data_IF_431822264564
#
_entry.id   IF_431822264564
#
_cell.length_a   1.000
_cell.length_b   1.000
_cell.length_c   1.000
_cell.angle_alpha   90.00
_cell.angle_beta   90.00
_cell.angle_gamma   90.00
#
_symmetry.space_group_name_H-M   'P 1'
#
loop_
_entity.id
_entity.type
_entity.pdbx_description
1 polymer ?
#
# COMPACT_ATOMS: atom_id res chain seq x y z
N UNK A 1 7.71 16.79 16.85
CA UNK A 1 7.78 15.45 15.96
C UNK A 1 8.20 15.54 14.56
N UNK A 2 8.94 15.69 13.75
CA UNK A 2 9.76 15.99 12.78
C UNK A 2 9.99 14.50 12.19
N UNK A 3 9.24 13.73 11.81
CA UNK A 3 10.19 12.25 11.45
C UNK A 3 10.43 12.56 9.68
N UNK A 4 11.69 12.31 9.78
CA UNK A 4 12.28 12.13 8.08
C UNK A 4 13.04 13.34 7.19
N UNK A 5 14.39 13.62 7.84
CA UNK A 5 15.14 14.22 7.09
C UNK A 5 15.50 13.60 6.35
N UNK A 6 15.83 14.22 4.49
CA UNK A 6 16.75 14.53 4.01
C UNK A 6 17.15 13.07 2.99
N UNK A 7 15.47 12.61 2.33
CA UNK A 7 16.06 12.55 0.44
C UNK A 7 14.67 13.04 0.08
N UNK A 8 15.57 14.33 -0.92
CA UNK A 8 14.66 15.11 -1.58
C UNK A 8 13.42 14.63 -2.40
N UNK A 9 12.13 15.03 -2.27
CA UNK A 9 11.01 13.91 -3.03
C UNK A 9 10.51 13.25 -2.51
N UNK A 10 10.06 12.63 -1.47
CA UNK A 10 9.35 11.83 -0.29
C UNK A 10 8.03 11.80 -0.55
N UNK A 11 7.36 11.73 -2.28
CA UNK A 11 6.39 11.97 -2.50
C UNK A 11 5.23 12.10 -1.27
N UNK A 12 4.40 13.61 -1.35
CA UNK A 12 3.56 13.51 -0.75
C UNK A 12 2.35 12.63 -1.10
N UNK A 13 1.87 11.50 -2.07
CA UNK A 13 1.63 11.00 -2.31
C UNK A 13 1.49 9.60 -1.23
N UNK A 14 2.74 9.50 -0.98
CA UNK A 14 3.27 8.17 0.02
C UNK A 14 2.84 8.52 1.30
N UNK A 15 2.79 9.74 2.02
CA UNK A 15 2.25 10.17 3.07
C UNK A 15 0.83 9.76 3.25
N UNK A 16 -0.26 9.94 2.44
CA UNK A 16 -1.43 9.19 2.19
C UNK A 16 -1.68 8.37 1.99
N UNK A 17 -0.68 7.30 0.94
CA UNK A 17 -0.56 5.70 0.54
C UNK A 17 -0.51 5.34 1.32
N UNK A 18 0.48 5.01 2.43
CA UNK A 18 1.29 4.17 2.91
C UNK A 18 -0.28 3.64 4.46
N UNK A 19 -0.92 5.09 5.33
CA UNK A 19 -1.80 4.83 6.11
C UNK A 19 -2.80 4.17 5.60
N UNK A 20 -3.28 4.19 3.94
CA UNK A 20 -4.36 4.00 3.07
C UNK A 20 -4.32 2.29 2.99
N UNK A 21 -2.85 2.24 2.90
CA UNK A 21 -2.39 0.70 2.27
C UNK A 21 -2.74 0.15 4.21
N UNK A 22 -2.07 0.63 5.06
CA UNK A 22 -2.47 -0.25 6.57
C UNK A 22 -3.83 -0.38 6.69
N UNK A 23 -4.65 0.56 6.55
CA UNK A 23 -6.03 0.59 6.84
C UNK A 23 -6.60 -0.58 6.28
N UNK A 24 -6.43 -0.88 4.72
CA UNK A 24 -7.05 -1.65 3.63
C UNK A 24 -6.52 -2.78 3.90
N UNK A 25 -5.18 -2.99 4.78
CA UNK A 25 -4.74 -4.75 4.79
C UNK A 25 -5.38 -5.14 6.23
N UNK A 26 -5.71 -4.37 7.17
CA UNK A 26 -6.19 -4.25 8.41
C UNK A 26 -7.60 -4.80 8.27
N UNK A 27 -8.57 -3.96 7.50
CA UNK A 27 -9.52 -4.37 7.05
C UNK A 27 -10.01 -5.44 6.20
N UNK A 28 -8.69 -5.97 5.25
CA UNK A 28 -9.10 -7.04 4.65
C UNK A 28 -8.45 -8.31 5.90
N UNK A 29 -7.43 -8.28 6.70
CA UNK A 29 -7.20 -9.10 7.40
C UNK A 29 -8.40 -9.33 8.94
N UNK A 30 -9.47 -8.67 8.92
CA UNK A 30 -10.33 -8.37 9.50
C UNK A 30 -11.90 -9.08 8.86
N UNK A 31 -11.56 -8.74 7.97
CA UNK A 31 -12.89 -9.43 6.73
C UNK A 31 -12.50 -9.49 5.53
N UNK A 32 -11.73 -11.42 5.19
CA UNK A 32 -11.23 -11.19 3.77
C UNK A 32 -12.25 -11.47 3.07
N UNK A 33 -13.07 -10.49 2.91
CA UNK A 33 -14.19 -10.61 1.58
C UNK A 33 -13.59 -10.36 0.59
N UNK A 34 -14.36 -10.40 -1.08
CA UNK A 34 -13.92 -10.05 -1.90
C UNK A 34 -13.48 -8.72 -2.25
N UNK A 35 -14.48 -7.54 -1.34
CA UNK A 35 -14.55 -6.51 -1.27
C UNK A 35 -13.34 -5.71 -0.59
N UNK A 36 -13.07 -5.91 0.73
CA UNK A 36 -12.00 -5.75 1.35
C UNK A 36 -10.78 -5.88 0.91
N UNK A 37 -10.84 -7.07 -0.22
CA UNK A 37 -9.22 -7.85 -0.56
C UNK A 37 -9.14 -7.09 -1.68
N UNK A 38 -10.20 -6.39 -2.86
CA UNK A 38 -10.28 -5.12 -4.19
C UNK A 38 -9.62 -4.23 -3.20
N UNK A 39 -10.21 -3.82 -1.84
CA UNK A 39 -9.58 -1.95 -1.68
C UNK A 39 -7.90 -2.14 -1.18
N UNK A 40 -7.94 -3.76 -0.98
CA UNK A 40 -6.55 -3.74 -0.28
C UNK A 40 -5.57 -3.81 -1.43
N UNK A 41 -5.63 -4.54 -2.54
CA UNK A 41 -5.61 -4.45 -3.38
C UNK A 41 -5.19 -3.24 -4.45
N UNK A 42 -6.21 -2.27 -4.50
CA UNK A 42 -6.18 -0.69 -5.42
C UNK A 42 -5.35 -0.38 -4.39
N UNK A 43 -5.26 0.01 -2.78
CA UNK A 43 -4.18 1.03 -2.02
C UNK A 43 -2.75 0.09 -2.31
N UNK A 44 -2.54 -0.80 -2.77
CA UNK A 44 -1.12 -1.43 -2.72
C UNK A 44 -0.78 -1.06 -4.34
N UNK A 45 -1.49 -1.04 -5.22
CA UNK A 45 -1.22 -0.37 -6.39
C UNK A 45 -0.76 1.01 -6.39
N UNK A 46 -1.67 1.65 -5.74
CA UNK A 46 -1.61 3.24 -5.75
C UNK A 46 -0.29 3.68 -5.12
N UNK A 47 0.56 2.84 -3.84
CA UNK A 47 1.40 2.88 -3.41
C UNK A 47 2.72 2.05 -4.48
N UNK A 48 2.73 1.57 -4.79
CA UNK A 48 3.73 1.23 -5.90
C UNK A 48 3.71 1.88 -7.00
N UNK A 49 2.70 2.68 -7.26
CA UNK A 49 2.34 3.23 -8.47
C UNK A 49 3.23 4.84 -7.84
N UNK A 50 2.64 5.37 -6.52
CA UNK A 50 3.26 6.40 -6.75
C UNK A 50 5.13 6.71 -5.69
N UNK A 51 5.48 5.27 -5.99
CA UNK A 51 6.86 4.80 -5.77
C UNK A 51 6.88 4.80 -4.82
N UNK A 52 6.35 4.72 -3.47
CA UNK A 52 6.49 4.27 -1.89
C UNK A 52 6.88 3.19 -2.16
N UNK A 53 6.73 2.12 -2.81
CA UNK A 53 7.47 0.85 -2.48
C UNK A 53 8.98 1.03 -2.85
N UNK A 54 9.31 1.95 -3.82
CA UNK A 54 10.68 2.05 -3.54
C UNK A 54 11.03 0.75 -4.68
N UNK A 55 12.37 0.08 -4.43
CA UNK A 55 12.82 -1.15 -5.19
C UNK A 55 12.52 -2.36 -4.73
N UNK A 56 11.13 -2.24 -4.09
CA UNK A 56 11.10 -3.47 -2.95
C UNK A 56 9.77 -4.36 -3.74
N UNK A 57 10.46 -5.61 -4.31
CA UNK A 57 9.64 -6.09 -4.86
C UNK A 57 8.98 -7.04 -4.26
N UNK A 58 8.33 -7.20 -2.65
CA UNK A 58 7.74 -7.75 -1.75
C UNK A 58 5.95 -6.96 -1.91
N UNK A 59 6.23 -5.82 -2.61
CA UNK A 59 5.05 -5.06 -2.43
C UNK A 59 3.79 -5.44 -4.10
N UNK A 60 5.17 -5.81 -4.83
CA UNK A 60 4.61 -6.36 -6.25
C UNK A 60 4.52 -7.80 -5.92
N UNK A 61 5.16 -8.93 -5.19
CA UNK A 61 4.90 -10.34 -5.11
C UNK A 61 3.00 -10.04 -4.34
N UNK A 62 3.36 -9.17 -3.43
CA UNK A 62 1.99 -9.44 -2.32
C UNK A 62 0.71 -9.28 -3.26
N UNK A 63 0.95 -8.41 -4.38
CA UNK A 63 -0.27 -7.76 -5.37
C UNK A 63 -0.64 -8.95 -6.30
N UNK A 64 0.25 -9.39 -6.66
CA UNK A 64 0.52 -10.57 -7.50
C UNK A 64 -0.41 -11.60 -6.96
N UNK A 65 -0.21 -11.93 -5.48
CA UNK A 65 -0.33 -13.25 -4.65
C UNK A 65 -1.88 -13.00 -3.98
N UNK A 66 -2.47 -11.77 -3.92
CA UNK A 66 -3.70 -11.41 -3.28
C UNK A 66 -5.06 -12.04 -4.41
N UNK A 67 -5.78 -13.00 -3.70
CA UNK A 67 -6.65 -13.92 -3.96
C UNK A 67 -8.23 -13.58 -4.23
N UNK A 68 -8.30 -11.97 -4.69
CA UNK A 68 -9.40 -11.26 -4.52
C UNK A 68 -10.32 -11.88 -5.73
N UNK A 69 -11.32 -12.86 -5.71
CA UNK A 69 -11.72 -13.15 -6.79
C UNK A 69 -13.24 -13.82 -5.95
#
# INVERSE_FOLDING_TARGET
LICCDGSETGNLECITAIPELNDAAEAYNQDPSTENCNIYKAALQVYINNGCAGMDQSAYAELDGLPCN
#
